data_IF_783508898483
#
_entry.id   IF_783508898483
#
_cell.length_a   1.000
_cell.length_b   1.000
_cell.length_c   1.000
_cell.angle_alpha   90.00
_cell.angle_beta   90.00
_cell.angle_gamma   90.00
#
_symmetry.space_group_name_H-M   'P 1'
#
loop_
_entity.id
_entity.type
_entity.pdbx_description
1 polymer ?
#
# COMPACT_ATOMS: atom_id res chain seq x y z
N UNK A 1 12.68 -10.71 -14.26
CA UNK A 1 11.69 -10.89 -13.00
C UNK A 1 12.08 -9.96 -12.57
N UNK A 2 10.85 -8.91 -11.95
CA UNK A 2 11.28 -6.93 -11.06
C UNK A 2 10.10 -8.01 -10.09
N UNK A 3 10.00 -7.36 -9.09
CA UNK A 3 9.07 -7.17 -7.88
C UNK A 3 9.42 -6.63 -6.58
N UNK A 4 8.70 -7.52 -5.67
CA UNK A 4 9.05 -6.80 -4.18
C UNK A 4 8.51 -7.70 -3.66
N UNK A 5 9.27 -8.18 -1.95
CA UNK A 5 8.62 -9.04 -0.87
C UNK A 5 9.10 -8.35 0.26
N UNK A 6 8.26 -8.76 1.32
CA UNK A 6 8.47 -8.32 2.89
C UNK A 6 7.99 -9.49 3.71
N UNK A 7 8.86 -9.55 4.90
CA UNK A 7 8.00 -10.58 6.12
C UNK A 7 8.63 -9.43 7.21
N UNK A 8 7.55 -8.73 7.12
CA UNK A 8 7.91 -7.76 8.47
C UNK A 8 7.27 -8.70 10.01
N UNK A 9 6.92 -9.81 9.93
CA UNK A 9 6.63 -10.83 10.95
C UNK A 9 7.91 -11.27 11.34
N UNK A 10 8.87 -11.22 10.67
CA UNK A 10 10.16 -12.15 10.64
C UNK A 10 11.39 -10.64 11.18
N UNK A 11 10.91 -9.54 10.69
CA UNK A 11 11.66 -8.68 11.51
C UNK A 11 12.86 -8.35 12.46
N UNK A 12 13.76 -8.70 13.02
CA UNK A 12 14.55 -8.62 13.75
C UNK A 12 14.36 -7.75 14.82
N UNK A 13 14.67 -7.69 16.02
CA UNK A 13 15.19 -6.65 16.98
C UNK A 13 17.03 -6.39 16.97
N UNK A 14 17.24 -5.31 17.12
CA UNK A 14 18.76 -4.48 17.11
C UNK A 14 19.36 -4.65 18.38
N UNK A 15 20.31 -4.71 18.12
CA UNK A 15 21.72 -4.42 19.45
C UNK A 15 23.08 -3.59 18.96
N UNK A 16 23.34 -2.65 19.44
CA UNK A 16 24.15 -2.09 18.96
C UNK A 16 25.59 -2.23 19.64
N UNK A 17 26.47 -2.48 18.74
CA UNK A 17 28.05 -3.35 18.21
C UNK A 17 28.58 -2.57 19.39
N UNK A 18 29.66 -3.41 20.29
CA UNK A 18 30.28 -2.64 21.09
C UNK A 18 30.31 -3.38 22.22
N UNK A 19 30.57 -2.41 23.43
CA UNK A 19 30.22 -2.81 25.13
C UNK A 19 29.49 -2.71 25.70
N UNK A 20 28.81 -3.47 26.06
CA UNK A 20 27.36 -3.04 26.84
C UNK A 20 27.57 -2.07 28.14
N UNK A 21 27.00 -1.04 28.31
CA UNK A 21 27.15 -0.24 29.04
C UNK A 21 26.35 -0.60 30.84
N UNK A 22 26.88 -0.27 31.58
CA UNK A 22 26.80 -0.06 32.83
C UNK A 22 24.88 0.34 32.95
N UNK A 23 24.40 -0.03 33.52
CA UNK A 23 22.49 0.58 33.60
C UNK A 23 21.93 0.37 32.55
N UNK A 24 22.28 -0.61 32.34
CA UNK A 24 20.84 -1.46 30.92
C UNK A 24 21.14 -1.29 29.70
N UNK A 25 20.59 -1.91 28.35
CA UNK A 25 20.65 -1.78 26.97
C UNK A 25 19.45 -1.88 26.72
N UNK A 26 19.07 -0.93 25.72
CA UNK A 26 17.56 -0.86 24.63
C UNK A 26 17.96 -1.83 23.23
N UNK A 27 17.12 -3.07 23.17
CA UNK A 27 17.06 -3.58 21.93
C UNK A 27 16.01 -3.42 21.15
N UNK A 28 16.63 -2.62 19.96
CA UNK A 28 15.87 -1.62 18.93
C UNK A 28 14.58 -2.73 17.68
N UNK A 29 13.74 -2.32 17.59
CA UNK A 29 12.60 -2.96 16.81
C UNK A 29 12.98 -2.08 15.59
N UNK A 30 13.37 -3.30 14.55
CA UNK A 30 13.75 -3.02 13.22
C UNK A 30 12.52 -2.42 12.56
N UNK A 31 11.22 -2.60 12.78
CA UNK A 31 10.37 -2.36 11.78
C UNK A 31 9.91 -1.35 12.08
N UNK A 32 9.81 -0.54 13.29
CA UNK A 32 9.95 0.88 13.73
C UNK A 32 10.98 1.61 13.54
N UNK A 33 12.54 1.08 13.60
CA UNK A 33 13.63 1.59 13.40
C UNK A 33 14.20 2.05 11.98
N UNK A 34 14.03 1.27 11.18
CA UNK A 34 14.24 1.22 10.28
C UNK A 34 13.25 1.83 8.84
N UNK A 35 12.07 0.70 9.02
CA UNK A 35 10.79 1.27 8.15
C UNK A 35 9.62 2.39 8.25
N UNK A 36 9.38 2.76 9.86
CA UNK A 36 8.36 3.27 9.98
C UNK A 36 8.69 4.80 10.80
N UNK A 37 9.86 4.97 10.87
CA UNK A 37 10.62 6.25 11.55
C UNK A 37 11.03 7.36 10.84
N UNK A 38 10.81 8.44 10.48
CA UNK A 38 11.62 9.53 10.34
C UNK A 38 12.36 9.60 10.38
N UNK A 39 13.64 9.79 9.54
CA UNK A 39 15.24 9.53 9.68
C UNK A 39 15.19 11.32 10.77
N UNK A 40 14.57 12.42 9.93
CA UNK A 40 15.03 13.94 10.26
C UNK A 40 14.21 14.30 11.41
N UNK A 41 12.84 13.72 11.04
CA UNK A 41 11.74 14.24 12.62
C UNK A 41 11.51 13.78 13.69
N UNK A 42 12.19 12.60 13.78
CA UNK A 42 12.30 11.30 14.44
C UNK A 42 11.13 11.02 15.14
N UNK A 43 9.74 10.52 14.26
CA UNK A 43 8.90 10.15 15.05
C UNK A 43 8.24 9.66 13.82
N UNK A 44 7.01 8.51 14.49
CA UNK A 44 6.45 7.91 13.47
C UNK A 44 5.74 8.42 11.89
N UNK A 45 5.84 7.68 10.84
CA UNK A 45 5.50 8.01 9.57
C UNK A 45 3.79 8.29 10.31
N UNK A 46 3.34 8.37 10.92
CA UNK A 46 1.73 8.28 11.25
C UNK A 46 1.79 9.78 11.63
N UNK A 47 2.61 10.15 12.12
CA UNK A 47 2.91 11.75 12.30
C UNK A 47 2.72 12.70 11.57
N UNK A 48 3.58 12.17 10.34
CA UNK A 48 3.62 12.41 9.03
C UNK A 48 1.97 12.91 8.34
N UNK A 49 1.62 11.68 8.66
CA UNK A 49 0.03 11.43 7.79
C UNK A 49 -0.91 12.29 8.36
N UNK A 50 -1.04 12.84 10.70
CA UNK A 50 -1.30 13.77 11.01
C UNK A 50 -0.47 15.26 10.11
N UNK A 51 0.09 15.11 10.27
CA UNK A 51 0.33 16.33 9.30
C UNK A 51 0.10 17.32 8.41
N UNK A 52 -0.21 16.02 7.09
CA UNK A 52 -0.42 16.35 6.02
C UNK A 52 -2.37 16.34 5.85
N UNK A 53 -2.65 15.40 6.76
CA UNK A 53 -3.95 15.89 7.47
C UNK A 53 -4.98 17.48 8.24
N UNK A 54 -3.89 18.08 8.79
CA UNK A 54 -4.09 19.26 8.89
C UNK A 54 -4.24 20.54 8.10
N UNK A 55 -2.95 20.27 7.66
CA UNK A 55 -2.45 20.62 6.29
C UNK A 55 -3.32 21.07 5.44
N UNK A 56 -4.38 19.79 4.75
CA UNK A 56 -5.60 19.93 3.96
C UNK A 56 -6.71 19.55 4.44
N UNK A 57 -7.06 20.04 5.50
CA UNK A 57 -8.13 19.96 6.25
C UNK A 57 -8.72 18.57 6.18
N UNK A 58 -8.70 17.62 6.19
CA UNK A 58 -8.87 15.99 6.36
C UNK A 58 -9.70 15.26 7.64
N UNK A 59 -10.75 15.95 8.08
CA UNK A 59 -11.13 15.30 9.11
C UNK A 59 -10.44 13.82 9.15
N UNK A 60 -11.46 13.55 10.76
CA UNK A 60 -11.05 12.19 10.85
C UNK A 60 -12.14 11.16 10.33
N UNK A 61 -13.14 12.14 10.34
CA UNK A 61 -14.68 10.90 9.58
C UNK A 61 -14.61 11.12 8.10
N UNK A 62 -13.79 11.47 7.38
CA UNK A 62 -13.44 11.24 5.76
C UNK A 62 -12.10 10.28 5.70
N UNK A 63 -10.97 10.36 6.59
CA UNK A 63 -10.23 9.26 6.57
C UNK A 63 -11.11 7.56 7.14
N UNK A 64 -12.02 8.11 8.25
CA UNK A 64 -12.65 6.52 8.65
C UNK A 64 -13.87 6.02 7.27
N UNK A 65 -14.17 6.80 6.99
CA UNK A 65 -15.21 6.78 5.68
C UNK A 65 -14.85 6.23 4.79
N UNK A 66 -13.51 6.76 4.12
CA UNK A 66 -12.63 5.94 3.45
C UNK A 66 -12.12 4.56 3.84
N UNK A 67 -11.29 4.59 4.63
CA UNK A 67 -11.55 3.44 5.32
C UNK A 67 -12.28 1.82 5.23
N UNK A 68 -13.26 2.54 5.80
CA UNK A 68 -14.88 1.29 5.42
C UNK A 68 -14.89 1.18 4.12
N UNK A 69 -14.77 2.23 3.65
CA UNK A 69 -14.81 2.30 1.52
C UNK A 69 -13.87 1.07 1.27
N UNK A 70 -12.49 1.23 1.96
CA UNK A 70 -11.37 0.15 1.38
C UNK A 70 -11.41 -1.29 1.40
N UNK A 71 -11.83 -1.52 3.04
CA UNK A 71 -12.71 -2.93 3.28
C UNK A 71 -13.90 -3.21 2.83
N UNK A 72 -14.62 -2.66 2.50
CA UNK A 72 -16.03 -2.99 1.51
C UNK A 72 -15.66 -3.34 0.02
N UNK A 73 -15.12 -2.42 -0.37
CA UNK A 73 -13.80 -2.53 -1.70
C UNK A 73 -13.80 -4.01 -2.31
N UNK A 74 -12.51 -4.10 -1.11
CA UNK A 74 -11.94 -4.85 -0.62
C UNK A 74 -12.68 -6.85 -0.82
N UNK A 75 -13.69 -6.57 0.35
CA UNK A 75 -14.58 -7.66 -0.09
C UNK A 75 -15.31 -7.85 -0.72
N UNK A 76 -16.30 -6.94 -1.64
CA UNK A 76 -16.33 -7.18 -2.86
C UNK A 76 -15.62 -7.67 -4.30
N UNK A 77 -14.80 -7.23 -4.46
CA UNK A 77 -13.52 -7.45 -5.07
C UNK A 77 -13.43 -9.48 -4.91
N UNK A 78 -12.96 -10.05 -3.61
CA UNK A 78 -13.05 -11.02 -3.89
C UNK A 78 -14.22 -11.91 -3.58
N UNK A 79 -15.71 -11.04 -3.62
CA UNK A 79 -16.78 -12.19 -4.14
C UNK A 79 -17.15 -12.14 -5.16
N UNK A 80 -16.84 -11.37 -5.79
CA UNK A 80 -16.59 -11.08 -7.48
C UNK A 80 -15.21 -11.58 -8.37
N UNK A 81 -14.58 -12.15 -7.51
CA UNK A 81 -12.97 -13.03 -7.90
C UNK A 81 -12.25 -12.43 -8.49
N UNK A 82 -12.18 -11.10 -8.78
CA UNK A 82 -11.06 -9.70 -9.18
C UNK A 82 -9.86 -10.19 -9.10
N UNK A 83 -9.71 -11.07 -7.70
CA UNK A 83 -8.17 -11.29 -7.90
C UNK A 83 -7.39 -13.09 -8.24
N UNK A 84 -8.71 -13.57 -9.05
CA UNK A 84 -8.23 -14.92 -9.31
C UNK A 84 -7.45 -15.12 -10.32
N UNK A 85 -6.86 -14.23 -11.34
CA UNK A 85 -5.71 -14.16 -11.97
C UNK A 85 -4.65 -13.86 -11.46
N UNK A 86 -4.18 -13.14 -10.08
CA UNK A 86 -2.85 -12.63 -9.81
C UNK A 86 -2.65 -13.28 -8.59
N UNK A 87 -3.75 -14.22 -7.22
CA UNK A 87 -2.91 -14.54 -6.30
C UNK A 87 -2.76 -16.53 -6.88
N UNK A 88 -1.63 -16.46 -6.32
CA UNK A 88 -1.16 -18.04 -6.18
C UNK A 88 -1.29 -18.47 -5.04
N UNK A 89 -1.52 -19.28 -4.32
CA UNK A 89 -2.02 -19.96 -3.44
C UNK A 89 -0.78 -20.59 -2.81
N UNK A 90 -0.99 -20.30 -1.19
CA UNK A 90 0.94 -20.76 -0.88
C UNK A 90 0.66 -21.50 0.47
N UNK A 91 0.62 -22.76 0.66
CA UNK A 91 0.96 -24.30 1.39
C UNK A 91 2.20 -23.60 2.61
N UNK A 92 1.58 -23.57 4.16
CA UNK A 92 2.24 -23.32 4.91
C UNK A 92 2.42 -24.99 5.58
N UNK A 93 3.58 -25.77 5.47
CA UNK A 93 3.72 -26.53 6.50
C UNK A 93 3.58 -26.44 8.04
N UNK A 94 2.46 -27.59 8.75
CA UNK A 94 2.44 -27.77 9.75
C UNK A 94 3.32 -28.28 11.01
N UNK A 95 3.19 -28.51 11.90
CA UNK A 95 4.15 -29.87 12.88
C UNK A 95 3.58 -31.15 12.26
N UNK A 96 4.43 -31.96 12.79
CA UNK A 96 4.42 -33.46 12.19
C UNK A 96 3.14 -33.88 12.03
N UNK A 97 2.10 -34.53 11.05
CA UNK A 97 0.52 -34.84 11.65
C UNK A 97 0.05 -34.42 10.69
N UNK A 98 -0.05 -32.74 11.31
CA UNK A 98 -0.96 -31.85 10.52
C UNK A 98 -0.81 -31.72 9.20
N UNK A 99 -2.81 -31.77 8.28
CA UNK A 99 -2.37 -30.93 7.08
C UNK A 99 -1.66 -29.62 6.88
N UNK A 100 -1.13 -29.43 5.94
CA UNK A 100 -0.50 -27.88 5.26
C UNK A 100 -1.63 -26.95 5.52
N UNK A 101 -1.50 -25.76 5.80
CA UNK A 101 -2.78 -24.42 5.68
C UNK A 101 -2.36 -24.00 4.53
N UNK A 102 -3.22 -23.84 3.89
CA UNK A 102 -3.44 -23.06 2.53
C UNK A 102 -3.93 -21.55 3.02
N UNK A 103 -2.78 -20.69 2.20
CA UNK A 103 -3.64 -19.19 1.87
C UNK A 103 -3.71 -18.96 0.90
N UNK A 104 -4.85 -18.85 0.46
CA UNK A 104 -5.71 -18.66 -0.78
C UNK A 104 -5.78 -17.01 -1.20
N UNK A 105 -6.38 -16.34 -0.16
CA UNK A 105 -6.84 -14.67 -0.33
C UNK A 105 -6.32 -14.59 0.79
N UNK A 106 -5.84 -13.16 0.46
CA UNK A 106 -5.66 -12.10 1.80
C UNK A 106 -6.40 -12.33 3.34
N UNK A 107 -6.00 -11.98 4.25
CA UNK A 107 -6.36 -12.62 5.62
C UNK A 107 -7.09 -11.01 5.84
N UNK A 108 -6.12 -9.75 5.89
CA UNK A 108 -6.50 -8.78 6.43
C UNK A 108 -8.20 -7.81 6.30
N UNK A 109 -8.49 -7.77 5.11
CA UNK A 109 -9.64 -7.62 4.91
C UNK A 109 -11.02 -7.98 5.42
N UNK A 110 -11.12 -9.35 6.08
CA UNK A 110 -11.89 -10.32 7.09
C UNK A 110 -11.70 -9.77 8.42
N UNK A 111 -10.57 -8.72 8.80
CA UNK A 111 -10.61 -8.52 10.25
C UNK A 111 -10.80 -7.13 10.96
N UNK A 112 -12.39 -6.54 10.62
CA UNK A 112 -12.86 -5.64 10.32
C UNK A 112 -14.09 -5.86 11.08
N UNK A 113 -14.18 -4.52 12.42
CA UNK A 113 -15.53 -4.14 12.98
C UNK A 113 -15.71 -2.78 12.91
N UNK A 114 -16.40 -2.66 11.53
CA UNK A 114 -17.45 -1.34 11.20
C UNK A 114 -17.80 -0.35 12.22
N UNK A 115 -18.68 -1.14 13.84
CA UNK A 115 -19.06 -0.32 14.89
C UNK A 115 -18.28 0.08 15.61
N UNK A 116 -17.04 -0.05 15.71
CA UNK A 116 -15.59 0.26 16.36
C UNK A 116 -15.02 1.80 15.84
N UNK A 117 -15.19 1.92 14.47
CA UNK A 117 -14.58 2.72 14.06
C UNK A 117 -14.51 4.06 14.28
N UNK A 118 -16.07 4.84 14.79
CA UNK A 118 -16.03 6.06 15.26
C UNK A 118 -15.69 5.60 17.18
N UNK A 119 -15.06 4.49 17.64
CA UNK A 119 -14.57 4.69 18.88
C UNK A 119 -13.03 4.58 18.99
N UNK A 120 -12.44 4.60 17.92
CA UNK A 120 -10.63 3.82 17.67
C UNK A 120 -10.15 5.19 18.19
N UNK A 121 -9.41 5.26 19.02
CA UNK A 121 -8.37 6.03 19.53
C UNK A 121 -7.49 6.67 18.51
N UNK A 122 -6.72 7.24 18.51
CA UNK A 122 -5.82 8.04 17.65
C UNK A 122 -4.18 8.02 18.22
N UNK A 123 -3.87 6.79 17.17
CA UNK A 123 -2.58 5.91 18.05
C UNK A 123 -0.94 6.98 17.96
N UNK A 124 -1.06 7.71 16.62
CA UNK A 124 -0.09 8.67 16.52
C UNK A 124 0.23 9.97 17.14
N UNK A 125 -1.28 10.74 17.37
CA UNK A 125 -1.11 12.16 17.96
C UNK A 125 -2.55 12.26 19.03
N UNK A 126 -2.41 12.18 20.13
CA UNK A 126 -3.15 12.61 20.85
C UNK A 126 -4.14 13.83 20.83
N UNK A 127 -3.68 15.19 20.92
CA UNK A 127 -4.19 16.07 20.55
C UNK A 127 -4.74 16.30 19.65
N UNK A 128 -6.10 15.68 18.92
CA UNK A 128 -6.54 16.52 17.67
C UNK A 128 -5.76 15.87 16.62
N UNK A 129 -6.02 14.49 17.09
CA UNK A 129 -5.53 13.27 16.04
C UNK A 129 -6.60 12.85 14.96
N UNK A 130 -5.80 12.46 14.03
CA UNK A 130 -6.93 12.10 13.07
C UNK A 130 -6.66 10.21 12.69
N UNK A 131 -5.35 10.26 12.70
CA UNK A 131 -4.88 8.59 11.90
C UNK A 131 -5.38 7.63 13.47
N UNK A 132 -5.98 6.49 12.92
CA UNK A 132 -6.27 5.46 14.07
C UNK A 132 -5.71 3.54 13.22
N UNK A 133 -5.87 3.19 14.10
CA UNK A 133 -5.83 1.61 13.76
C UNK A 133 -6.27 0.81 12.67
N UNK A 134 -7.92 1.52 12.34
CA UNK A 134 -8.70 0.94 11.43
C UNK A 134 -8.79 2.27 10.06
N UNK A 135 -8.10 3.13 10.15
CA UNK A 135 -7.83 3.95 9.04
C UNK A 135 -5.81 3.93 8.73
N UNK A 136 -5.53 3.34 8.90
CA UNK A 136 -4.03 2.96 8.44
C UNK A 136 -3.83 1.96 8.04
N UNK A 137 -2.58 1.56 7.42
CA UNK A 137 -2.02 0.35 6.66
C UNK A 137 -1.40 -0.67 7.58
N UNK A 138 -2.10 -2.17 7.63
CA UNK A 138 -1.16 -2.91 8.99
C UNK A 138 0.30 -3.53 8.65
N UNK A 139 0.51 -3.87 9.39
CA UNK A 139 1.94 -5.00 9.38
C UNK A 139 1.79 -6.30 8.72
N UNK A 140 2.11 -6.54 7.52
CA UNK A 140 1.77 -8.02 7.03
C UNK A 140 3.06 -8.62 6.02
N UNK A 141 2.70 -9.77 5.43
CA UNK A 141 3.59 -10.38 4.92
C UNK A 141 3.11 -10.94 3.60
N UNK A 142 4.17 -10.56 2.47
CA UNK A 142 3.88 -10.90 0.50
C UNK A 142 4.69 -11.09 0.33
N UNK A 143 4.47 -11.17 -0.86
CA UNK A 143 5.94 -10.75 -2.38
C UNK A 143 4.41 -10.61 -3.72
N UNK A 144 4.85 -9.53 -4.71
CA UNK A 144 4.69 -10.24 -5.55
C UNK A 144 6.22 -9.67 -6.72
N UNK A 145 5.57 -11.06 -7.82
CA UNK A 145 6.38 -10.21 -9.38
C UNK A 145 5.98 -10.51 -10.39
N UNK A 146 6.30 -9.88 -11.52
CA UNK A 146 6.33 -9.98 -12.73
C UNK A 146 7.42 -10.14 -13.58
N UNK A 147 7.21 -10.62 -14.54
CA UNK A 147 7.79 -11.32 -15.70
C UNK A 147 7.95 -10.15 -16.56
N UNK A 148 9.31 -9.14 -16.94
CA UNK A 148 9.32 -8.63 -18.21
C UNK A 148 9.97 -8.85 -19.10
N UNK A 149 9.29 -7.95 -20.34
CA UNK A 149 10.16 -8.87 -21.29
C UNK A 149 10.24 -7.28 -22.74
N UNK A 150 11.22 -7.59 -23.20
CA UNK A 150 10.96 -6.49 -25.00
C UNK A 150 10.16 -6.88 -25.39
N UNK A 151 9.12 -6.31 -26.63
CA UNK A 151 8.58 -6.67 -27.59
C UNK A 151 9.03 -7.72 -28.33
N UNK A 152 10.51 -7.72 -28.97
CA UNK A 152 10.89 -8.45 -29.75
C UNK A 152 11.03 -10.04 -28.94
N UNK A 153 11.11 -9.67 -27.76
CA UNK A 153 11.30 -11.23 -27.10
C UNK A 153 10.33 -11.89 -26.90
N UNK A 154 8.69 -11.13 -26.30
CA UNK A 154 7.55 -12.07 -26.53
C UNK A 154 7.11 -12.36 -27.92
N UNK A 155 7.54 -12.17 -29.20
CA UNK A 155 6.98 -12.64 -29.84
C UNK A 155 8.02 -13.52 -30.58
N UNK A 156 9.65 -13.58 -30.12
CA UNK A 156 10.25 -14.72 -30.47
C UNK A 156 10.26 -16.04 -29.50
N UNK A 157 9.32 -15.92 -28.37
CA UNK A 157 9.21 -16.56 -27.23
C UNK A 157 7.51 -17.07 -27.50
N UNK A 158 6.83 -16.68 -28.37
CA UNK A 158 5.38 -16.75 -28.85
C UNK A 158 4.69 -16.56 -27.36
N UNK A 159 4.59 -15.86 -26.51
CA UNK A 159 4.09 -15.63 -25.61
C UNK A 159 3.09 -14.28 -25.95
N UNK A 160 2.08 -14.45 -25.43
CA UNK A 160 1.12 -12.83 -25.48
C UNK A 160 1.14 -12.13 -23.91
N UNK A 161 1.72 -10.92 -24.17
CA UNK A 161 2.03 -9.70 -23.41
C UNK A 161 0.61 -8.96 -22.75
N UNK A 162 0.47 -9.23 -21.35
CA UNK A 162 -1.00 -8.71 -20.55
C UNK A 162 -0.88 -6.97 -20.45
N UNK A 163 0.43 -6.96 -20.40
CA UNK A 163 0.38 -4.98 -20.58
C UNK A 163 1.37 -4.14 -21.49
N UNK A 164 1.58 -3.24 -21.00
CA UNK A 164 2.78 -2.44 -21.89
C UNK A 164 2.93 -1.00 -20.79
N UNK A 165 4.52 -1.19 -20.00
CA UNK A 165 4.75 0.20 -19.32
C UNK A 165 4.57 1.13 -20.39
N UNK A 166 4.22 1.93 -20.15
CA UNK A 166 4.47 3.15 -20.96
C UNK A 166 5.38 4.21 -20.43
N UNK A 167 4.86 4.55 -19.04
CA UNK A 167 6.27 5.09 -18.55
C UNK A 167 6.55 5.14 -17.03
N UNK A 168 7.32 5.79 -16.17
CA UNK A 168 7.50 5.54 -14.63
C UNK A 168 8.04 7.21 -14.52
N UNK A 169 7.80 7.90 -13.11
CA UNK A 169 8.35 9.06 -12.90
C UNK A 169 8.41 9.02 -11.53
N UNK A 170 9.44 9.55 -10.88
CA UNK A 170 9.63 9.61 -8.87
C UNK A 170 9.08 11.22 -8.73
N UNK A 171 8.49 11.39 -7.73
CA UNK A 171 8.12 12.57 -7.09
C UNK A 171 8.75 12.70 -5.95
N UNK A 172 9.54 13.82 -5.47
CA UNK A 172 10.12 13.84 -3.65
C UNK A 172 9.29 15.47 -3.56
N UNK A 173 9.31 15.35 -2.49
CA UNK A 173 8.98 16.36 -1.23
C UNK A 173 9.69 16.07 -0.40
N UNK A 174 9.25 17.36 0.79
CA UNK A 174 9.82 17.04 2.15
C UNK A 174 9.55 16.00 2.69
N UNK A 175 10.62 15.05 4.20
CA UNK A 175 10.31 13.87 4.62
C UNK A 175 8.85 13.77 4.70
N UNK A 176 8.27 14.94 5.97
CA UNK A 176 7.20 14.98 6.69
C UNK A 176 6.27 15.23 6.17
N UNK A 177 5.99 15.78 4.49
CA UNK A 177 4.82 15.68 3.44
C UNK A 177 4.74 14.17 2.19
N UNK A 178 5.73 13.62 2.87
CA UNK A 178 5.75 12.00 1.95
C UNK A 178 3.98 11.71 1.64
N UNK A 179 2.98 12.14 2.40
CA UNK A 179 1.87 11.79 1.98
C UNK A 179 1.35 12.57 0.47
N UNK A 180 1.95 13.89 0.09
CA UNK A 180 1.79 13.82 -0.78
C UNK A 180 2.44 14.17 -2.21
N UNK A 181 3.63 13.24 -1.88
CA UNK A 181 4.63 12.70 -2.96
C UNK A 181 4.05 12.10 -3.90
N UNK A 182 2.91 11.70 -4.17
CA UNK A 182 2.29 10.27 -5.61
C UNK A 182 1.73 11.74 -6.26
N UNK A 183 1.08 13.24 -5.60
CA UNK A 183 0.54 14.15 -6.75
C UNK A 183 1.55 14.76 -6.93
N UNK A 184 2.89 15.41 -6.82
CA UNK A 184 3.96 15.61 -7.39
C UNK A 184 4.65 14.52 -8.72
N UNK A 185 4.29 13.16 -8.46
CA UNK A 185 5.10 12.32 -9.23
C UNK A 185 4.02 11.68 -10.34
N UNK A 186 2.71 11.77 -10.15
CA UNK A 186 1.49 11.76 -11.25
C UNK A 186 1.49 12.75 -11.99
N UNK A 187 1.71 14.23 -12.13
CA UNK A 187 1.47 15.30 -13.09
C UNK A 187 3.22 14.92 -14.00
N UNK A 188 3.98 15.38 -13.66
CA UNK A 188 5.27 14.45 -14.04
C UNK A 188 5.54 13.42 -14.93
N UNK A 189 4.48 11.97 -14.73
CA UNK A 189 4.36 10.90 -15.27
C UNK A 189 3.76 11.27 -16.68
N UNK A 190 2.24 12.06 -16.06
CA UNK A 190 1.29 12.52 -17.75
C UNK A 190 1.85 13.65 -18.36
N UNK A 191 2.57 14.01 -17.75
CA UNK A 191 3.47 15.00 -18.82
C UNK A 191 4.84 14.36 -19.71
N UNK A 192 5.27 13.51 -19.00
CA UNK A 192 6.66 12.35 -19.85
C UNK A 192 5.66 11.90 -20.28
N UNK A 193 4.60 11.56 -20.77
CA UNK A 193 3.84 9.93 -21.29
C UNK A 193 3.36 10.75 -22.23
N UNK A 194 2.95 11.87 -22.14
CA UNK A 194 1.70 12.71 -22.80
C UNK A 194 0.10 11.99 -22.32
N UNK A 195 -0.19 11.45 -21.24
CA UNK A 195 -1.20 10.61 -21.24
C UNK A 195 -2.04 11.92 -20.60
N UNK A 196 -3.54 12.51 -21.08
CA UNK A 196 -4.36 12.87 -20.42
C UNK A 196 -4.97 12.52 -18.99
N UNK A 197 -5.02 12.90 -17.96
CA UNK A 197 -5.51 12.49 -16.59
C UNK A 197 -7.04 11.50 -17.11
N UNK A 198 -7.74 12.39 -17.78
CA UNK A 198 -9.12 12.12 -17.85
C UNK A 198 -9.06 10.64 -19.17
N UNK A 199 -7.51 10.27 -19.40
CA UNK A 199 -7.83 8.75 -20.28
C UNK A 199 -7.50 7.95 -19.36
N UNK A 200 -7.14 7.71 -18.07
CA UNK A 200 -6.75 6.61 -16.62
C UNK A 200 -7.90 6.24 -16.52
N UNK A 201 -7.95 5.31 -16.86
CA UNK A 201 -9.17 4.54 -16.39
C UNK A 201 -9.35 3.88 -15.04
N UNK A 202 -8.05 3.77 -14.26
CA UNK A 202 -7.72 3.40 -12.89
C UNK A 202 -6.71 4.15 -12.83
N UNK A 203 -6.91 4.45 -11.03
CA UNK A 203 -6.01 4.71 -10.20
C UNK A 203 -5.43 3.91 -8.93
N UNK A 204 -4.32 3.01 -8.60
CA UNK A 204 -3.54 2.71 -7.20
C UNK A 204 -2.76 3.69 -6.69
N UNK A 205 -3.81 4.45 -5.85
CA UNK A 205 -3.05 5.32 -4.69
C UNK A 205 -2.64 4.25 -3.63
N UNK A 206 -0.97 3.64 -3.41
CA UNK A 206 -0.82 3.02 -2.17
C UNK A 206 -1.64 3.92 -1.02
N UNK A 207 -2.68 2.56 -0.45
CA UNK A 207 -3.37 3.57 0.65
C UNK A 207 -2.00 3.35 2.28
N UNK A 208 -1.26 3.70 2.39
CA UNK A 208 -0.49 4.12 3.73
C UNK A 208 -1.00 4.17 4.81
N UNK A 209 -1.79 5.31 4.80
CA UNK A 209 -3.26 5.99 5.72
C UNK A 209 -4.30 6.18 4.53
N UNK A 210 -5.34 6.17 4.90
CA UNK A 210 -6.15 6.88 4.45
C UNK A 210 -6.08 8.53 3.75
N UNK A 211 -5.85 9.37 4.81
CA UNK A 211 -4.91 10.36 4.81
C UNK A 211 -4.54 10.24 3.13
N UNK A 212 -3.20 9.53 2.99
CA UNK A 212 -2.41 9.61 1.58
C UNK A 212 -3.92 9.36 0.48
N UNK A 213 -4.33 8.57 0.41
CA UNK A 213 -5.34 8.29 -0.56
C UNK A 213 -6.45 9.54 -0.62
N UNK A 214 -6.97 10.53 0.23
CA UNK A 214 -7.91 11.40 0.06
C UNK A 214 -7.06 12.55 0.10
N UNK A 215 -5.82 12.52 0.24
CA UNK A 215 -5.16 14.12 -0.09
C UNK A 215 -4.96 13.91 -1.17
N UNK A 216 -3.94 13.09 -2.27
CA UNK A 216 -3.77 13.01 -3.05
C UNK A 216 -5.23 12.85 -4.56
N UNK A 217 -6.33 12.61 -3.72
CA UNK A 217 -7.70 12.28 -4.32
C UNK A 217 -8.06 13.77 -4.52
N UNK A 218 -7.99 14.65 -3.65
CA UNK A 218 -8.30 16.40 -3.14
C UNK A 218 -7.13 16.79 -3.89
N UNK A 219 -6.00 16.99 -4.37
CA UNK A 219 -5.03 17.46 -5.03
C UNK A 219 -5.18 17.50 -6.79
N UNK A 220 -5.26 16.02 -6.68
CA UNK A 220 -5.41 15.89 -8.32
C UNK A 220 -6.28 15.91 -8.62
N UNK A 221 -7.83 16.28 -8.58
CA UNK A 221 -9.38 16.08 -8.69
C UNK A 221 -9.42 15.11 -9.28
N UNK A 222 -9.49 13.77 -9.03
CA UNK A 222 -9.71 12.49 -9.33
C UNK A 222 -11.05 12.09 -9.19
N UNK A 223 -11.37 11.35 -10.22
CA UNK A 223 -12.73 10.76 -9.92
C UNK A 223 -12.66 9.80 -8.66
N UNK A 224 -13.32 9.42 -7.53
CA UNK A 224 -13.30 8.23 -6.44
C UNK A 224 -13.59 6.83 -6.84
N UNK A 225 -14.36 6.91 -7.95
CA UNK A 225 -15.19 5.30 -8.31
C UNK A 225 -13.89 4.93 -9.18
N UNK A 226 -12.46 5.69 -9.83
CA UNK A 226 -11.80 4.91 -10.45
C UNK A 226 -10.53 4.49 -9.56
N UNK A 227 -10.05 5.75 -7.83
CA UNK A 227 -9.43 5.21 -7.00
C UNK A 227 -9.69 3.73 -6.51
N UNK A 228 -8.65 2.35 -6.24
CA UNK A 228 -8.74 1.49 -5.53
C UNK A 228 -9.45 0.98 -5.66
N UNK A 229 -10.23 0.78 -7.04
CA UNK A 229 -11.35 -0.33 -7.20
C UNK A 229 -11.98 -1.22 -6.09
N UNK A 230 -10.54 -1.88 -6.07
CA UNK A 230 -10.98 -3.60 -5.45
C UNK A 230 -9.96 -3.40 -4.06
N UNK A 231 -9.90 -1.94 -3.56
CA UNK A 231 -9.56 -1.79 -2.19
C UNK A 231 -7.83 -1.10 -2.31
N UNK A 232 -7.56 -1.38 -0.98
CA UNK A 232 -5.99 -1.21 -1.10
C UNK A 232 -5.40 -1.71 0.29
N UNK A 233 -4.22 -0.80 0.31
CA UNK A 233 -3.62 -1.54 1.84
C UNK A 233 -3.98 -1.18 3.15
N UNK A 234 -4.74 -0.38 3.17
CA UNK A 234 -6.10 -0.38 4.82
C UNK A 234 -6.67 -1.34 4.81
N UNK A 235 -7.32 -1.84 4.11
CA UNK A 235 -7.64 -3.44 4.30
C UNK A 235 -6.90 -4.61 3.71
N UNK A 236 -6.21 -4.95 2.68
CA UNK A 236 -5.61 -6.03 2.36
C UNK A 236 -4.09 -6.04 3.20
N UNK A 237 -3.86 -5.19 3.64
CA UNK A 237 -2.49 -4.78 4.28
C UNK A 237 -1.39 -4.12 3.76
N UNK A 238 -0.04 -3.50 4.13
CA UNK A 238 0.79 -3.33 3.30
C UNK A 238 2.10 -3.99 3.80
N UNK A 239 2.88 -4.90 3.39
CA UNK A 239 3.93 -5.20 3.26
C UNK A 239 4.50 -4.38 2.38
N UNK A 240 5.38 -3.61 3.21
CA UNK A 240 6.40 -2.53 2.54
C UNK A 240 7.24 -2.73 1.42
N UNK A 241 8.14 -3.51 1.51
CA UNK A 241 9.02 -3.66 0.09
C UNK A 241 7.89 -4.53 -0.75
N UNK A 242 6.68 -4.85 -1.12
CA UNK A 242 6.18 -5.70 -1.49
C UNK A 242 4.94 -4.62 -2.61
N UNK A 243 4.62 -3.60 -1.74
CA UNK A 243 3.02 -3.04 -2.33
C UNK A 243 3.11 -2.44 -3.45
N UNK A 244 4.36 -2.00 -3.92
CA UNK A 244 4.58 -1.36 -5.06
C UNK A 244 4.07 -2.13 -6.18
N UNK A 245 4.72 -3.17 -6.80
CA UNK A 245 4.79 -4.36 -7.57
C UNK A 245 3.35 -4.62 -7.81
N UNK A 246 2.61 -5.04 -6.33
CA UNK A 246 1.32 -5.77 -6.06
C UNK A 246 0.35 -4.38 -7.00
N UNK A 247 0.19 -3.12 -6.59
CA UNK A 247 -0.48 -2.27 -7.27
C UNK A 247 -0.34 -2.39 -8.71
N UNK A 248 0.75 -2.33 -9.22
CA UNK A 248 0.96 -2.49 -10.74
C UNK A 248 0.24 -4.18 -11.19
N UNK A 249 0.73 -5.25 -10.24
CA UNK A 249 0.34 -6.30 -11.07
C UNK A 249 -1.45 -6.03 -11.21
N UNK A 250 -1.48 -5.44 -9.95
CA UNK A 250 -3.19 -5.13 -9.78
C UNK A 250 -3.86 -4.58 -11.18
N UNK A 251 -2.87 -3.66 -11.59
CA UNK A 251 -3.81 -3.06 -12.93
C UNK A 251 -3.84 -3.53 -14.13
N UNK A 252 -2.78 -4.57 -13.82
CA UNK A 252 -2.40 -5.89 -15.26
C UNK A 252 -3.61 -6.57 -15.35
N UNK A 253 -3.98 -6.80 -14.33
CA UNK A 253 -5.29 -7.99 -14.25
C UNK A 253 -6.61 -7.39 -14.68
N UNK A 254 -6.77 -6.04 -13.40
CA UNK A 254 -8.07 -5.25 -13.32
C UNK A 254 -8.14 -4.30 -14.92
N UNK A 255 -7.10 -3.93 -15.57
CA UNK A 255 -7.12 -2.88 -16.99
C UNK A 255 -8.24 -4.14 -17.92
N UNK A 256 -9.12 -3.48 -18.74
CA UNK A 256 -9.69 -4.01 -19.86
C UNK A 256 -8.53 -3.71 -21.34
N UNK A 257 -9.02 -4.48 -22.17
CA UNK A 257 -8.33 -3.70 -23.05
C UNK A 257 -7.73 -2.55 -24.04
N UNK A 258 -6.76 -1.83 -23.61
CA UNK A 258 -6.61 -0.10 -24.61
C UNK A 258 -6.70 0.59 -22.86
N UNK A 259 -7.17 0.05 -21.87
CA UNK A 259 -7.17 1.19 -21.10
C UNK A 259 -5.99 1.65 -20.29
N UNK A 260 -5.64 2.40 -19.28
CA UNK A 260 -4.19 2.94 -18.79
C UNK A 260 -5.04 3.18 -17.51
N UNK A 261 -3.55 2.86 -16.54
CA UNK A 261 -3.83 2.24 -15.42
C UNK A 261 -2.43 3.76 -14.52
N UNK A 262 -2.78 3.59 -13.45
CA UNK A 262 -1.66 4.63 -13.01
C UNK A 262 -1.43 4.28 -11.34
#
# INVERSE_FOLDING_TARGET
LAGGMESMSNVPFYLKRGETSYGGMQLVDGIVFDGLTDVYNKFHMGNCAENTAKKLEISRQQQDDYAVSSYKKSAAAYEAKAFADELVPVSVPQKRGAPPVIFAEDEEYKRVNFEKFDKLATVFQKENGTVTAGNASTLNDGAAALVLMTAEAAQRLNVKPIARIVGYADGECDPIDFPIAPAVAIPKLLEKTGVKKDDVALWEINEAFSVVAVANQKILDLDPKKINVHGGAVSLGHPIGMSGARLVVHLCHALKQGEKGV
#
